data_IF_793101730059
#
_entry.id   IF_793101730059
#
_cell.length_a   1.000
_cell.length_b   1.000
_cell.length_c   1.000
_cell.angle_alpha   90.00
_cell.angle_beta   90.00
_cell.angle_gamma   90.00
#
_symmetry.space_group_name_H-M   'P 1'
#
loop_
_entity.id
_entity.type
_entity.pdbx_description
1 polymer ?
#
# COMPACT_ATOMS: atom_id res chain seq x y z
N UNK A 1 27.86 -4.67 24.18
CA UNK A 1 27.46 -5.46 22.56
C UNK A 1 26.04 -5.33 22.68
N UNK A 2 25.18 -4.32 22.12
CA UNK A 2 24.08 -3.67 21.42
C UNK A 2 23.90 -4.79 19.64
N UNK A 3 23.13 -5.51 19.77
CA UNK A 3 22.79 -6.06 18.14
C UNK A 3 22.23 -5.17 17.82
N UNK A 4 22.38 -4.44 16.62
CA UNK A 4 21.37 -3.66 15.80
C UNK A 4 20.20 -3.79 15.29
N UNK A 5 19.29 -3.67 15.17
CA UNK A 5 17.77 -3.98 15.11
C UNK A 5 17.61 -4.12 13.98
N UNK A 6 18.89 -3.57 12.98
CA UNK A 6 18.80 -3.70 11.83
C UNK A 6 19.10 -5.25 10.82
N UNK A 7 20.17 -5.70 11.83
CA UNK A 7 20.45 -7.32 11.53
C UNK A 7 19.57 -8.08 11.84
N UNK A 8 18.35 -8.25 12.79
CA UNK A 8 17.27 -8.77 13.55
C UNK A 8 16.55 -8.94 12.27
N UNK A 9 15.86 -7.39 11.39
CA UNK A 9 15.01 -7.14 10.66
C UNK A 9 15.53 -7.52 9.10
N UNK A 10 17.25 -7.64 8.95
CA UNK A 10 17.40 -8.42 7.89
C UNK A 10 17.25 -9.95 7.67
N UNK A 11 17.73 -10.48 8.78
CA UNK A 11 17.93 -11.42 9.42
C UNK A 11 16.29 -12.21 8.98
N UNK A 12 15.42 -11.63 9.44
CA UNK A 12 13.90 -12.13 9.27
C UNK A 12 13.33 -11.84 7.93
N UNK A 13 14.27 -10.66 7.35
CA UNK A 13 13.55 -10.39 5.77
C UNK A 13 14.04 -11.57 5.02
N UNK A 14 15.15 -11.86 5.25
CA UNK A 14 16.41 -12.86 4.44
C UNK A 14 15.51 -14.37 4.58
N UNK A 15 14.99 -14.69 6.25
CA UNK A 15 14.98 -15.95 6.47
C UNK A 15 13.83 -16.62 6.04
N UNK A 16 12.97 -15.35 5.46
CA UNK A 16 11.57 -16.10 4.81
C UNK A 16 11.26 -15.11 3.79
N UNK A 17 11.19 -16.33 2.47
CA UNK A 17 11.60 -15.93 1.19
C UNK A 17 10.24 -15.42 0.90
N UNK A 18 9.88 -14.76 0.16
CA UNK A 18 8.30 -13.97 -0.11
C UNK A 18 7.50 -14.89 -0.40
N UNK A 19 8.17 -16.32 -0.89
CA UNK A 19 7.21 -17.70 -1.27
C UNK A 19 6.71 -18.16 -0.03
N UNK A 20 7.35 -18.39 1.08
CA UNK A 20 7.37 -18.97 2.26
C UNK A 20 5.44 -18.28 2.79
N UNK A 21 5.75 -16.70 3.24
CA UNK A 21 4.56 -15.80 3.51
C UNK A 21 3.61 -16.33 2.78
N UNK A 22 3.98 -16.34 1.15
CA UNK A 22 2.73 -16.83 0.36
C UNK A 22 2.49 -17.87 0.58
N UNK A 23 3.25 -19.15 0.86
CA UNK A 23 2.69 -20.25 1.18
C UNK A 23 1.75 -20.33 2.16
N UNK A 24 2.05 -19.49 3.34
CA UNK A 24 1.56 -19.94 4.54
C UNK A 24 0.40 -19.19 4.48
N UNK A 25 0.36 -17.47 3.58
CA UNK A 25 -1.27 -17.08 3.84
C UNK A 25 -2.21 -18.12 2.46
N UNK A 26 -1.68 -18.72 1.34
CA UNK A 26 -2.37 -19.76 0.89
C UNK A 26 -2.82 -21.03 1.56
N UNK A 27 -1.69 -21.41 2.70
CA UNK A 27 -2.07 -22.15 3.48
C UNK A 27 -3.36 -22.22 4.48
N UNK A 28 -3.38 -20.88 5.21
CA UNK A 28 -3.97 -20.12 6.21
C UNK A 28 -5.23 -20.05 5.94
N UNK A 29 -5.64 -19.51 4.37
CA UNK A 29 -6.69 -19.16 3.47
C UNK A 29 -7.84 -20.52 3.01
N UNK A 30 -7.00 -21.32 2.53
CA UNK A 30 -7.18 -22.98 2.46
C UNK A 30 -7.61 -23.32 3.79
N UNK A 31 -7.05 -23.13 4.51
CA UNK A 31 -7.53 -24.19 5.92
C UNK A 31 -8.82 -23.47 6.61
N UNK A 32 -8.68 -21.78 6.76
CA UNK A 32 -9.83 -21.40 7.57
C UNK A 32 -10.92 -21.83 5.97
N UNK A 33 -10.95 -21.27 4.56
CA UNK A 33 -11.82 -21.89 4.06
C UNK A 33 -12.40 -23.10 4.13
N UNK A 34 -11.37 -24.14 4.02
CA UNK A 34 -11.82 -25.95 4.94
C UNK A 34 -12.42 -25.82 5.94
N UNK A 35 -12.31 -24.64 6.84
CA UNK A 35 -12.66 -25.30 8.46
C UNK A 35 -14.21 -24.31 8.14
N UNK A 36 -14.57 -23.55 7.26
CA UNK A 36 -15.75 -22.31 7.47
C UNK A 36 -17.03 -23.49 6.62
N UNK A 37 -16.52 -23.12 5.38
CA UNK A 37 -17.00 -24.49 4.41
C UNK A 37 -17.52 -26.03 4.68
N UNK A 38 -16.53 -26.80 5.37
CA UNK A 38 -16.83 -28.09 5.53
C UNK A 38 -17.93 -27.97 7.07
N UNK A 39 -17.04 -27.01 7.66
CA UNK A 39 -17.79 -27.18 8.99
C UNK A 39 -19.03 -26.23 9.08
N UNK A 40 -19.09 -25.02 8.26
CA UNK A 40 -20.06 -24.04 8.56
C UNK A 40 -21.33 -24.85 7.55
N UNK A 41 -21.08 -25.37 6.27
CA UNK A 41 -22.13 -25.86 6.24
C UNK A 41 -22.87 -26.51 6.89
N UNK A 42 -21.73 -28.24 6.74
CA UNK A 42 -22.52 -28.94 7.74
C UNK A 42 -22.90 -29.12 8.76
N UNK A 43 -22.83 -27.63 9.88
CA UNK A 43 -23.65 -27.25 10.55
C UNK A 43 -24.71 -26.67 10.51
N UNK A 44 -25.05 -25.91 9.63
CA UNK A 44 -26.49 -25.44 8.69
C UNK A 44 -27.18 -26.46 8.31
N UNK A 45 -26.62 -27.39 7.56
CA UNK A 45 -27.21 -28.75 7.14
C UNK A 45 -27.67 -29.71 8.71
N UNK A 46 -27.27 -30.02 9.48
CA UNK A 46 -26.99 -30.59 11.08
C UNK A 46 -28.31 -29.77 11.74
N UNK A 47 -28.33 -28.90 11.57
CA UNK A 47 -29.24 -27.82 11.95
C UNK A 47 -30.93 -27.80 11.30
N UNK A 48 -30.73 -28.29 10.33
CA UNK A 48 -31.77 -27.89 9.21
C UNK A 48 -32.14 -26.89 8.69
N UNK A 49 -31.04 -26.01 9.17
CA UNK A 49 -31.58 -24.58 8.80
C UNK A 49 -31.41 -24.26 7.01
N UNK A 50 -30.69 -24.93 6.33
CA UNK A 50 -30.71 -24.70 5.12
C UNK A 50 -30.99 -25.74 4.00
N UNK A 51 -32.49 -25.34 3.37
CA UNK A 51 -32.03 -26.14 2.12
C UNK A 51 -31.31 -26.09 1.44
N UNK A 52 -30.19 -27.10 0.68
CA UNK A 52 -29.17 -26.70 -0.14
C UNK A 52 -29.33 -26.36 -1.19
N UNK A 53 -29.66 -24.65 -1.44
CA UNK A 53 -29.92 -24.38 -2.90
C UNK A 53 -28.72 -24.71 -3.49
N UNK A 54 -29.13 -24.88 -4.70
CA UNK A 54 -27.71 -24.39 -6.05
C UNK A 54 -26.77 -23.54 -6.07
N UNK A 55 -27.81 -22.63 -5.65
CA UNK A 55 -26.56 -21.36 -5.51
C UNK A 55 -26.19 -21.80 -4.61
N UNK A 56 -26.42 -21.38 -3.61
CA UNK A 56 -25.33 -22.19 -2.36
C UNK A 56 -23.85 -22.71 -2.46
N UNK A 57 -23.77 -24.03 -3.66
CA UNK A 57 -22.78 -24.57 -4.05
C UNK A 57 -22.46 -23.62 -4.50
N UNK A 58 -23.10 -23.19 -5.59
CA UNK A 58 -22.28 -22.49 -7.05
C UNK A 58 -21.23 -20.98 -6.30
N UNK A 59 -21.78 -20.02 -5.43
CA UNK A 59 -21.21 -19.75 -4.15
C UNK A 59 -20.51 -19.66 -3.76
N UNK A 60 -20.51 -20.80 -3.33
CA UNK A 60 -19.15 -21.03 -2.62
C UNK A 60 -17.93 -21.24 -3.41
N UNK A 61 -17.77 -22.02 -4.28
CA UNK A 61 -16.87 -22.19 -5.66
C UNK A 61 -16.00 -20.92 -6.25
N UNK A 62 -17.10 -20.12 -7.10
CA UNK A 62 -17.18 -18.57 -7.22
C UNK A 62 -16.47 -17.77 -6.26
N UNK A 63 -16.53 -17.97 -4.71
CA UNK A 63 -15.73 -16.92 -3.83
C UNK A 63 -14.40 -17.34 -3.52
N UNK A 64 -14.65 -18.92 -3.57
CA UNK A 64 -13.02 -19.22 -3.47
C UNK A 64 -12.15 -19.46 -4.67
N UNK A 65 -12.51 -18.92 -5.96
CA UNK A 65 -11.74 -18.66 -7.02
C UNK A 65 -11.65 -17.20 -7.05
N UNK A 66 -12.47 -16.60 -6.78
CA UNK A 66 -12.27 -15.01 -6.75
C UNK A 66 -11.48 -14.41 -5.73
N UNK A 67 -11.46 -15.52 -4.59
CA UNK A 67 -10.46 -15.47 -3.42
C UNK A 67 -8.60 -15.78 -3.57
N UNK A 68 -8.82 -16.83 -4.30
CA UNK A 68 -7.35 -16.69 -4.98
C UNK A 68 -7.19 -16.49 -6.25
N UNK A 69 -7.57 -16.15 -7.06
CA UNK A 69 -7.20 -14.96 -7.44
C UNK A 69 -6.95 -13.40 -7.13
N UNK A 70 -7.61 -12.93 -6.11
CA UNK A 70 -7.55 -11.78 -5.06
C UNK A 70 -5.91 -12.22 -4.26
N UNK A 71 -5.48 -13.27 -4.08
CA UNK A 71 -4.31 -13.61 -3.16
C UNK A 71 -3.05 -13.37 -4.69
N UNK A 72 -3.79 -14.19 -5.62
CA UNK A 72 -2.84 -14.20 -6.77
C UNK A 72 -2.31 -13.08 -7.35
N UNK A 73 -3.05 -11.94 -7.05
CA UNK A 73 -2.80 -10.59 -7.14
C UNK A 73 -1.91 -10.05 -6.61
N UNK A 74 -2.14 -10.00 -5.32
CA UNK A 74 -1.42 -9.42 -4.40
C UNK A 74 -0.32 -10.10 -3.65
N UNK A 75 -0.06 -10.98 -4.45
CA UNK A 75 1.44 -11.51 -4.38
C UNK A 75 2.08 -10.72 -5.71
N UNK A 76 1.75 -11.10 -6.84
CA UNK A 76 2.08 -9.78 -7.99
C UNK A 76 2.51 -9.00 -7.29
N UNK A 77 1.63 -8.02 -6.83
CA UNK A 77 1.58 -6.40 -6.60
C UNK A 77 2.66 -6.36 -5.49
N UNK A 78 2.59 -7.37 -4.78
CA UNK A 78 4.24 -7.25 -3.52
C UNK A 78 5.53 -7.65 -4.42
N UNK A 79 5.51 -8.04 -5.19
CA UNK A 79 7.09 -8.56 -6.30
C UNK A 79 7.26 -7.54 -6.76
N UNK A 80 5.84 -6.62 -7.94
CA UNK A 80 6.62 -5.26 -8.35
C UNK A 80 6.32 -4.41 -7.57
N UNK A 81 5.77 -3.88 -6.66
CA UNK A 81 6.35 -3.21 -5.69
C UNK A 81 7.83 -3.31 -4.80
N UNK A 82 8.06 -4.39 -4.41
CA UNK A 82 9.57 -4.92 -3.74
C UNK A 82 10.56 -4.50 -4.89
N UNK A 83 10.66 -4.85 -6.47
CA UNK A 83 11.35 -5.18 -7.29
C UNK A 83 11.29 -3.41 -7.97
N UNK A 84 10.35 -2.60 -7.84
CA UNK A 84 10.55 -1.08 -8.19
C UNK A 84 11.02 -0.49 -6.88
N UNK A 85 10.74 -0.97 -5.29
CA UNK A 85 11.81 -0.02 -4.68
C UNK A 85 13.00 -0.52 -4.64
N UNK A 86 13.73 -1.93 -5.12
CA UNK A 86 14.86 -1.96 -5.60
C UNK A 86 15.59 -1.40 -6.79
N UNK A 87 14.56 -0.72 -7.69
CA UNK A 87 14.84 -0.37 -9.23
C UNK A 87 15.43 1.16 -8.84
N UNK A 88 14.46 1.46 -7.93
CA UNK A 88 14.02 3.36 -7.18
C UNK A 88 15.60 3.06 -6.22
N UNK A 89 15.72 2.59 -5.53
CA UNK A 89 17.20 2.31 -4.52
C UNK A 89 18.44 2.82 -5.20
N UNK A 90 18.80 1.65 -6.20
CA UNK A 90 19.91 1.64 -6.88
C UNK A 90 20.18 1.65 -8.53
N UNK A 91 19.18 1.78 -9.30
CA UNK A 91 19.18 1.83 -10.66
C UNK A 91 19.09 3.13 -11.22
N UNK A 92 17.57 3.99 -10.35
CA UNK A 92 17.22 4.84 -11.10
C UNK A 92 18.26 6.54 -10.67
N UNK A 93 18.60 6.64 -12.08
CA UNK A 93 19.72 8.30 -11.84
C UNK A 93 18.49 9.23 -11.41
N UNK A 94 18.59 9.71 -10.57
CA UNK A 94 18.04 10.63 -9.50
C UNK A 94 18.04 12.50 -10.44
N UNK A 95 17.59 13.01 -10.97
CA UNK A 95 17.60 14.91 -11.06
C UNK A 95 16.67 15.50 -10.63
N UNK A 96 17.01 15.69 -9.01
CA UNK A 96 16.28 16.32 -8.20
C UNK A 96 15.58 17.78 -8.38
N UNK A 97 15.77 17.94 -9.60
CA UNK A 97 14.94 19.58 -10.43
C UNK A 97 13.61 18.29 -11.26
N UNK A 98 14.11 17.41 -12.09
CA UNK A 98 12.78 16.51 -12.47
C UNK A 98 11.78 15.83 -12.00
N UNK A 99 11.65 15.87 -10.49
CA UNK A 99 11.01 15.08 -9.68
C UNK A 99 9.78 14.38 -10.82
N UNK A 100 8.90 15.23 -11.49
CA UNK A 100 7.95 14.70 -12.17
C UNK A 100 8.04 13.73 -12.45
N UNK A 101 9.25 13.09 -13.19
CA UNK A 101 9.55 11.87 -13.92
C UNK A 101 9.31 10.78 -13.02
N UNK A 102 9.09 10.95 -11.48
CA UNK A 102 8.84 9.68 -10.54
C UNK A 102 7.82 9.32 -10.72
N UNK A 103 6.92 10.38 -11.18
CA UNK A 103 5.16 10.14 -10.70
C UNK A 103 4.73 8.49 -11.34
N UNK A 104 5.58 7.88 -12.10
CA UNK A 104 4.85 6.35 -12.42
C UNK A 104 4.83 5.31 -11.50
N UNK A 105 6.34 5.60 -10.14
CA UNK A 105 5.99 4.70 -9.32
C UNK A 105 5.09 4.88 -8.12
N UNK A 106 4.59 5.86 -8.24
CA UNK A 106 3.46 6.35 -7.16
C UNK A 106 1.95 5.80 -7.86
N UNK A 107 1.48 5.66 -9.47
CA UNK A 107 1.13 5.35 -9.99
C UNK A 107 0.57 3.96 -10.16
N UNK A 108 2.00 3.19 -9.69
CA UNK A 108 1.94 1.78 -9.88
C UNK A 108 1.10 1.58 -8.03
N UNK A 109 1.64 2.01 -6.85
CA UNK A 109 0.96 2.01 -5.66
C UNK A 109 -0.39 2.22 -5.49
N UNK A 110 -1.11 3.50 -6.14
CA UNK A 110 -1.95 3.26 -6.67
C UNK A 110 -3.04 2.63 -7.02
N UNK A 111 -2.66 1.67 -7.92
CA UNK A 111 -2.69 0.78 -8.21
C UNK A 111 -3.25 -0.70 -7.69
N UNK A 112 -2.39 -0.85 -7.06
CA UNK A 112 -2.87 -2.04 -6.18
C UNK A 112 -3.25 -2.03 -4.60
N UNK A 113 -3.46 -0.46 -4.23
CA UNK A 113 -4.69 0.02 -3.27
C UNK A 113 -5.93 0.02 -3.61
N UNK A 114 -6.31 0.40 -5.34
CA UNK A 114 -7.23 -0.12 -6.04
C UNK A 114 -7.78 -1.35 -5.73
N UNK A 115 -6.99 -2.42 -6.14
CA UNK A 115 -6.96 -4.39 -5.59
C UNK A 115 -7.57 -4.38 -4.61
N UNK A 116 -6.88 -3.88 -3.57
CA UNK A 116 -6.97 -4.10 -2.13
C UNK A 116 -8.59 -3.76 -1.66
N UNK A 117 -8.76 -2.38 -2.53
CA UNK A 117 -9.97 -1.77 -1.98
C UNK A 117 -11.47 -3.03 -2.48
N UNK A 118 -10.87 -2.80 -3.87
CA UNK A 118 -12.15 -4.05 -4.80
C UNK A 118 -12.56 -5.17 -3.91
N UNK A 119 -10.81 -5.77 -3.46
CA UNK A 119 -11.24 -7.06 -2.65
C UNK A 119 -11.59 -6.99 -1.17
N UNK A 120 -11.70 -5.44 -0.63
CA UNK A 120 -12.28 -5.58 0.65
C UNK A 120 -14.30 -5.04 -0.07
N UNK A 121 -14.34 -4.65 -1.26
CA UNK A 121 -15.91 -4.52 -1.59
C UNK A 121 -16.78 -6.00 -1.86
N UNK A 122 -15.76 -6.70 -2.51
CA UNK A 122 -16.08 -7.39 -2.30
C UNK A 122 -16.19 -8.61 -1.37
N UNK A 123 -16.10 -8.55 -0.43
CA UNK A 123 -15.99 -9.01 1.01
C UNK A 123 -17.66 -8.70 1.67
N UNK A 124 -17.75 -7.19 1.28
CA UNK A 124 -18.81 -6.56 2.14
C UNK A 124 -19.89 -7.26 0.94
N UNK A 125 -20.13 -7.15 -0.20
CA UNK A 125 -21.15 -8.10 -1.10
C UNK A 125 -21.46 -9.44 -0.69
N UNK A 126 -20.24 -10.47 -0.02
CA UNK A 126 -20.29 -11.53 0.19
C UNK A 126 -21.28 -11.68 1.35
N UNK A 127 -20.98 -10.18 2.63
CA UNK A 127 -21.94 -10.34 3.68
C UNK A 127 -23.01 -10.30 3.23
N UNK A 128 -23.39 -9.13 2.66
CA UNK A 128 -24.77 -8.93 2.65
C UNK A 128 -25.68 -10.18 2.01
N UNK A 129 -24.94 -10.71 1.13
CA UNK A 129 -25.56 -12.10 0.22
C UNK A 129 -25.65 -13.27 0.72
N UNK A 130 -25.06 -13.58 2.16
CA UNK A 130 -24.92 -14.94 3.01
C UNK A 130 -25.10 -14.66 4.26
N UNK A 131 -26.63 -13.42 4.47
CA UNK A 131 -27.24 -13.34 5.93
C UNK A 131 -26.71 -12.63 6.52
N UNK A 132 -25.77 -11.81 6.13
CA UNK A 132 -25.49 -10.32 7.35
C UNK A 132 -24.46 -10.16 7.57
N UNK A 133 -24.11 -8.31 7.82
CA UNK A 133 -22.50 -8.01 8.24
C UNK A 133 -22.16 -8.46 9.63
N UNK A 134 -21.58 -9.39 10.75
CA UNK A 134 -21.43 -9.22 11.89
C UNK A 134 -20.28 -8.24 11.89
N UNK A 135 -20.18 -7.20 12.66
CA UNK A 135 -19.04 -6.54 12.25
C UNK A 135 -18.02 -7.05 12.99
N UNK A 136 -17.48 -7.95 14.41
CA UNK A 136 -16.85 -8.60 14.76
C UNK A 136 -16.03 -9.76 13.62
N UNK A 137 -16.89 -10.25 12.68
CA UNK A 137 -16.25 -11.15 11.67
C UNK A 137 -15.19 -10.25 10.66
N UNK A 138 -16.04 -8.96 10.16
CA UNK A 138 -15.23 -8.52 9.25
C UNK A 138 -14.13 -7.15 9.71
N UNK A 139 -14.00 -6.75 11.10
CA UNK A 139 -13.01 -5.83 11.45
C UNK A 139 -11.76 -6.55 11.33
N UNK A 140 -11.09 -7.68 11.84
CA UNK A 140 -10.07 -7.84 11.40
C UNK A 140 -9.63 -7.95 10.13
N UNK A 141 -10.43 -8.76 9.43
CA UNK A 141 -9.93 -8.58 8.07
C UNK A 141 -9.68 -6.79 7.32
N UNK A 142 -10.40 -6.21 7.56
CA UNK A 142 -10.29 -4.94 6.98
C UNK A 142 -9.27 -4.29 7.88
N UNK A 143 -8.97 -4.51 8.94
CA UNK A 143 -8.04 -3.99 9.61
C UNK A 143 -6.57 -4.45 8.88
N UNK A 144 -6.64 -5.80 8.40
CA UNK A 144 -5.22 -6.78 7.64
C UNK A 144 -5.07 -5.82 6.52
N UNK A 145 -6.36 -6.11 5.72
CA UNK A 145 -6.30 -5.52 4.25
C UNK A 145 -5.78 -3.64 3.84
N UNK A 146 -5.77 -2.98 4.98
CA UNK A 146 -5.82 -1.75 5.43
C UNK A 146 -4.34 -1.51 5.50
N UNK A 147 -3.93 -2.42 6.26
CA UNK A 147 -2.04 -2.30 6.62
C UNK A 147 -1.36 -2.63 6.01
N UNK A 148 -2.30 -3.70 4.93
CA UNK A 148 -1.41 -4.66 3.61
C UNK A 148 -1.22 -3.20 2.95
N UNK A 149 -2.57 -2.75 2.56
CA UNK A 149 -2.85 -1.74 1.22
C UNK A 149 -1.60 -0.60 1.26
N UNK A 150 -1.95 0.16 2.74
CA UNK A 150 -0.53 0.98 3.19
C UNK A 150 0.84 0.93 3.20
N UNK A 151 0.74 -0.49 3.65
CA UNK A 151 2.47 -0.82 3.26
C UNK A 151 2.23 -1.18 1.99
N UNK A 152 1.98 -1.65 0.84
CA UNK A 152 2.36 -2.03 -0.50
C UNK A 152 2.19 -0.48 -1.23
N UNK A 153 1.30 0.45 -0.96
CA UNK A 153 1.55 1.73 -1.21
C UNK A 153 2.96 2.44 -1.14
N UNK A 154 3.04 2.64 0.15
CA UNK A 154 4.40 3.00 0.96
C UNK A 154 5.62 2.55 0.44
N UNK A 155 5.53 1.02 0.20
CA UNK A 155 6.88 0.39 -0.13
C UNK A 155 7.53 1.23 -1.55
N UNK A 156 6.95 0.87 -2.67
CA UNK A 156 7.51 1.78 -3.83
C UNK A 156 8.33 2.65 -3.30
N UNK A 157 7.47 3.93 -2.89
CA UNK A 157 7.51 5.20 -2.64
C UNK A 157 9.15 5.59 -1.73
N UNK A 158 9.27 4.21 -0.74
CA UNK A 158 10.20 4.20 0.03
C UNK A 158 11.70 4.23 -0.43
N UNK A 159 11.68 3.61 -1.44
CA UNK A 159 12.99 2.94 -2.56
C UNK A 159 13.50 4.77 -2.78
N UNK A 160 12.13 5.04 -3.59
CA UNK A 160 12.69 6.60 -4.36
C UNK A 160 12.87 7.84 -3.09
N UNK A 161 12.18 7.40 -2.09
CA UNK A 161 12.76 8.35 -1.03
C UNK A 161 14.26 7.95 -0.44
N UNK A 162 14.49 6.85 -0.39
CA UNK A 162 15.92 6.93 0.19
C UNK A 162 16.91 7.23 -0.64
N UNK A 163 16.63 7.27 -2.11
CA UNK A 163 17.40 7.79 -3.55
C UNK A 163 17.59 9.42 -3.78
N UNK A 164 16.58 9.15 -3.20
CA UNK A 164 15.96 11.26 -3.31
C UNK A 164 17.28 11.68 -2.40
N UNK A 165 16.93 11.09 -1.01
CA UNK A 165 17.76 11.68 0.30
C UNK A 165 18.96 11.55 -0.01
N UNK A 166 19.55 10.60 -0.88
CA UNK A 166 21.05 10.35 -1.05
C UNK A 166 21.24 11.29 -2.11
N UNK A 167 20.72 11.77 -3.14
CA UNK A 167 20.90 12.13 -4.11
C UNK A 167 20.77 13.93 -3.65
N UNK A 168 20.09 13.84 -2.83
CA UNK A 168 20.53 15.62 -2.36
C UNK A 168 21.16 15.68 -1.28
N UNK A 169 21.37 14.70 -0.53
CA UNK A 169 22.43 15.11 0.71
C UNK A 169 24.01 15.36 -0.16
N UNK A 170 24.17 14.28 -1.17
CA UNK A 170 25.07 13.99 -1.88
C UNK A 170 25.32 15.28 -2.66
N UNK A 171 24.66 16.03 -3.54
CA UNK A 171 24.63 17.90 -4.07
C UNK A 171 24.37 18.56 -3.00
N UNK A 172 23.96 18.42 -1.83
CA UNK A 172 24.55 19.61 -1.14
C UNK A 172 25.77 19.49 -0.27
N UNK A 173 26.28 18.49 -0.07
CA UNK A 173 27.43 18.27 0.39
C UNK A 173 28.58 18.64 -0.55
N UNK A 174 28.47 17.94 -2.00
CA UNK A 174 29.14 18.78 -3.23
C UNK A 174 28.90 20.61 -2.94
N UNK A 175 28.14 21.04 -3.05
CA UNK A 175 27.95 22.47 -3.22
C UNK A 175 28.60 23.09 -1.91
N UNK A 176 28.63 22.69 -0.56
CA UNK A 176 28.76 23.05 1.01
C UNK A 176 30.44 23.20 0.36
N UNK A 177 30.80 22.08 -0.02
CA UNK A 177 32.68 21.92 -0.08
C UNK A 177 33.32 22.66 -1.22
N UNK A 178 31.95 23.09 -2.69
CA UNK A 178 32.52 24.45 -3.30
C UNK A 178 32.01 25.82 -2.63
N UNK A 179 31.27 25.89 -2.63
CA UNK A 179 30.85 27.42 -1.45
C UNK A 179 31.94 27.77 -0.04
N UNK A 180 32.77 26.26 0.05
CA UNK A 180 33.94 26.46 1.37
C UNK A 180 33.17 27.31 2.72
N UNK A 181 32.06 26.78 2.68
CA UNK A 181 31.07 27.15 3.77
C UNK A 181 31.54 26.63 5.66
N UNK A 182 32.87 26.06 5.48
CA UNK A 182 33.53 26.21 6.59
C UNK A 182 35.15 26.71 6.70
N UNK A 183 35.05 27.99 5.82
CA UNK A 183 36.02 28.99 5.61
C UNK A 183 35.73 30.34 5.87
N UNK A 184 36.13 30.83 7.12
CA UNK A 184 36.53 32.42 7.08
C UNK A 184 36.63 33.22 5.64
N UNK A 185 35.67 33.64 4.69
CA UNK A 185 35.83 34.42 3.93
C UNK A 185 36.05 35.75 4.24
N UNK A 186 36.70 36.37 2.79
CA UNK A 186 36.48 37.70 3.16
C UNK A 186 35.46 38.60 2.16
N UNK A 187 35.32 39.28 2.88
CA UNK A 187 34.14 40.88 2.06
C UNK A 187 34.17 40.42 0.91
N UNK A 188 35.32 40.56 0.02
CA UNK A 188 34.88 40.37 -1.08
C UNK A 188 34.76 39.19 -1.61
N UNK A 189 34.87 37.95 -1.26
CA UNK A 189 34.64 36.75 -1.87
C UNK A 189 33.21 36.35 -1.39
N UNK A 190 32.45 37.69 -0.78
CA UNK A 190 30.93 37.49 -0.93
C UNK A 190 30.45 38.38 -1.72
N UNK A 191 30.85 39.18 -2.74
CA UNK A 191 30.53 39.36 -3.72
C UNK A 191 30.22 38.51 -5.24
N UNK A 192 31.15 37.90 -5.00
CA UNK A 192 31.32 36.87 -6.49
C UNK A 192 30.06 36.11 -6.74
N UNK A 193 30.04 37.07 -8.21
CA UNK A 193 28.07 36.39 -8.45
C UNK A 193 28.42 34.61 -8.85
N UNK A 194 29.42 34.29 -9.22
CA UNK A 194 29.66 32.29 -9.36
C UNK A 194 29.43 32.05 -8.01
N UNK A 195 29.22 32.74 -6.70
CA UNK A 195 28.99 32.08 -4.96
C UNK A 195 27.72 32.43 -5.23
N UNK A 196 26.77 33.64 -5.06
CA UNK A 196 25.43 33.59 -5.45
C UNK A 196 24.68 32.82 -6.28
N UNK A 197 25.10 32.38 -7.27
CA UNK A 197 24.82 31.64 -8.31
C UNK A 197 24.58 30.05 -7.47
N UNK A 198 25.40 29.61 -6.93
CA UNK A 198 25.41 28.32 -6.52
C UNK A 198 24.96 28.75 -4.62
N UNK A 199 24.84 29.37 -4.05
CA UNK A 199 23.86 29.55 -3.18
C UNK A 199 22.55 29.43 -3.57
N UNK A 200 21.81 30.30 -4.50
CA UNK A 200 20.59 30.18 -5.02
C UNK A 200 20.34 28.78 -5.50
N UNK A 201 21.56 27.78 -6.44
CA UNK A 201 21.09 26.36 -6.71
C UNK A 201 20.83 25.58 -5.26
N UNK A 202 21.56 25.76 -3.99
CA UNK A 202 21.62 25.04 -2.70
C UNK A 202 20.60 25.67 -2.33
N UNK A 203 19.75 26.77 -2.15
CA UNK A 203 18.65 27.05 -1.75
C UNK A 203 17.25 26.08 -2.78
N UNK A 204 17.61 25.97 -3.73
CA UNK A 204 16.84 25.16 -5.15
C UNK A 204 16.61 23.39 -4.57
N UNK A 205 18.04 22.87 -4.67
CA UNK A 205 18.08 22.05 -4.06
C UNK A 205 17.50 21.27 -2.40
N UNK A 206 17.43 22.46 -1.59
CA UNK A 206 16.76 22.12 -0.31
C UNK A 206 15.19 22.37 -0.13
N UNK A 207 14.79 23.39 -1.02
CA UNK A 207 13.54 23.14 -1.30
C UNK A 207 12.70 22.03 -1.96
N UNK A 208 13.65 21.13 -2.46
CA UNK A 208 12.75 20.04 -3.25
C UNK A 208 12.50 19.04 -2.24
N UNK A 209 11.14 18.55 -2.49
CA UNK A 209 10.56 17.59 -1.40
C UNK A 209 11.51 16.17 -1.50
N UNK A 210 11.46 15.76 -0.68
CA UNK A 210 12.48 14.63 -0.74
C UNK A 210 11.57 12.99 -0.55
N UNK A 211 10.53 13.58 -0.17
CA UNK A 211 8.87 12.53 -0.63
C UNK A 211 8.25 12.59 -1.95
N UNK A 212 8.52 11.41 -2.86
CA UNK A 212 8.15 11.76 -3.87
C UNK A 212 6.70 11.31 -4.81
N UNK A 213 5.51 12.48 -3.89
CA UNK A 213 4.29 12.30 -2.94
C UNK A 213 3.64 13.52 -3.43
N UNK A 214 3.03 13.83 -4.83
CA UNK A 214 2.43 14.88 -4.95
C UNK A 214 0.67 15.50 -3.88
N UNK A 215 0.86 16.56 -3.36
CA UNK A 215 -0.68 16.28 -2.74
C UNK A 215 -1.84 15.67 -3.41
N UNK A 216 -1.72 15.28 -4.92
CA UNK A 216 -3.28 15.21 -5.54
C UNK A 216 -2.90 13.30 -5.44
N UNK A 217 -1.44 13.09 -4.67
CA UNK A 217 -1.64 11.32 -5.01
C UNK A 217 -2.04 11.26 -3.61
N UNK A 218 -2.06 11.69 -2.46
CA UNK A 218 -2.66 11.43 -1.15
C UNK A 218 -3.96 11.60 -0.66
N UNK A 219 -4.88 11.97 -1.26
CA UNK A 219 -5.80 11.70 -1.53
C UNK A 219 -6.65 11.21 -1.78
N UNK A 220 -6.01 10.78 -3.60
CA UNK A 220 -6.64 9.60 -4.47
C UNK A 220 -7.04 8.45 -4.16
N UNK A 221 -6.26 7.88 -2.67
CA UNK A 221 -6.08 6.45 -2.08
C UNK A 221 -7.58 6.51 -0.90
N UNK A 222 -7.82 7.79 -0.52
CA UNK A 222 -8.69 8.07 0.55
C UNK A 222 -10.24 8.38 -0.06
N UNK A 223 -10.25 8.85 -1.25
CA UNK A 223 -11.97 9.14 -2.63
C UNK A 223 -11.45 7.35 -2.34
N UNK A 224 -10.81 6.80 -3.41
CA UNK A 224 -11.47 5.35 -3.45
C UNK A 224 -11.76 4.76 -2.54
N UNK A 225 -11.25 5.19 -0.99
CA UNK A 225 -11.72 3.97 -0.18
C UNK A 225 -13.06 5.07 0.59
N UNK A 226 -13.35 6.32 0.73
CA UNK A 226 -14.31 6.69 1.26
C UNK A 226 -15.65 6.82 0.40
N UNK A 227 -15.49 7.08 -0.88
CA UNK A 227 -16.65 6.52 -2.01
C UNK A 227 -17.68 5.74 -1.63
N UNK A 228 -16.55 4.76 -2.24
CA UNK A 228 -17.62 3.20 -1.73
C UNK A 228 -18.11 3.11 -0.23
N UNK A 229 -17.64 3.48 0.72
CA UNK A 229 -18.19 3.46 2.15
C UNK A 229 -19.89 4.44 2.23
N UNK A 230 -18.99 5.44 1.75
CA UNK A 230 -20.39 6.27 2.05
C UNK A 230 -21.28 5.71 1.07
N UNK A 231 -21.29 4.98 -0.31
CA UNK A 231 -22.26 4.75 -1.08
C UNK A 231 -23.34 3.73 -0.72
N UNK A 232 -22.44 2.69 0.58
CA UNK A 232 -23.49 1.82 0.84
C UNK A 232 -24.12 2.36 2.26
N UNK A 233 -23.66 3.54 3.27
CA UNK A 233 -24.65 4.24 4.00
C UNK A 233 -25.40 4.24 3.17
N UNK A 234 -25.27 5.15 2.12
CA UNK A 234 -26.32 5.75 1.26
C UNK A 234 -27.45 4.92 1.14
N UNK A 235 -27.25 3.62 0.69
CA UNK A 235 -28.05 2.66 -0.07
C UNK A 235 -28.77 1.82 1.36
N UNK A 236 -28.10 1.71 2.91
CA UNK A 236 -29.03 1.55 3.40
C UNK A 236 -29.95 2.61 4.47
N UNK A 237 -29.62 3.81 4.22
CA UNK A 237 -30.65 4.57 4.45
C UNK A 237 -32.16 4.68 3.84
N UNK A 238 -31.45 4.26 2.41
CA UNK A 238 -32.52 4.40 1.66
C UNK A 238 -33.45 3.15 1.96
N UNK A 239 -33.17 2.40 2.17
CA UNK A 239 -33.92 1.10 2.22
C UNK A 239 -34.63 1.56 3.77
N UNK A 240 -33.95 2.08 4.96
CA UNK A 240 -34.54 2.20 5.89
C UNK A 240 -35.74 3.09 5.95
N UNK A 241 -35.53 4.19 5.03
CA UNK A 241 -36.93 5.04 4.51
C UNK A 241 -38.06 4.61 4.16
N UNK A 242 -37.93 3.37 2.90
CA UNK A 242 -38.67 2.60 2.73
C UNK A 242 -39.14 1.45 2.97
N UNK A 243 -38.88 0.95 4.43
CA UNK A 243 -39.18 0.04 5.32
C UNK A 243 -40.13 0.17 5.85
N UNK A 244 -39.88 1.92 6.15
CA UNK A 244 -40.24 3.05 7.10
C UNK A 244 -41.58 3.48 6.65
N UNK A 245 -41.99 3.76 5.29
CA UNK A 245 -43.16 4.19 4.62
C UNK A 245 -44.46 3.34 4.29
N UNK A 246 -43.68 1.89 4.46
CA UNK A 246 -44.64 0.54 4.09
C UNK A 246 -45.36 -0.25 5.06
#
# INVERSE_FOLDING_TARGET
MRREPEEFISAVSRALNGREWIVLLLISTLVWYLVKVQFGALGSYLRGEVATSIVHLWTIQFFALMRALLIYTAILVYRLASQLCELGRNSLRIDLLATHRLSPFMGIGQRAVLFAIGGLSSMLVQGALLGGVVLADWVPATLLVVLLSGWLLLRPIWGVHLALRTARNAELARLDAVIGYHEARSVEQLVDPAIEHLQRHRERVLSVSVWPITSSAWWRPVLYFVIPTLAWVAAALVESLVDASL
#
